data_IF_486756009571
#
_entry.id   IF_486756009571
#
_cell.length_a   1.000
_cell.length_b   1.000
_cell.length_c   1.000
_cell.angle_alpha   90.00
_cell.angle_beta   90.00
_cell.angle_gamma   90.00
#
_symmetry.space_group_name_H-M   'P 1'
#
loop_
_entity.id
_entity.type
_entity.pdbx_description
1 polymer ?
#
# COMPACT_ATOMS: atom_id res chain seq x y z
N UNK A 1 -6.40 11.61 19.10
CA UNK A 1 -6.14 9.68 18.95
C UNK A 1 -6.22 9.15 17.55
N UNK A 2 -5.17 8.21 17.45
CA UNK A 2 -5.15 7.68 16.18
C UNK A 2 -5.76 6.45 16.06
N UNK A 3 -6.36 6.19 15.05
CA UNK A 3 -7.42 4.50 15.27
C UNK A 3 -6.99 4.53 13.96
N UNK A 4 -6.43 2.79 13.45
CA UNK A 4 -6.24 2.25 12.28
C UNK A 4 -7.48 1.24 11.98
N UNK A 5 -8.05 1.51 10.95
CA UNK A 5 -9.44 0.77 10.54
C UNK A 5 -9.24 -0.18 9.24
N UNK A 6 -8.00 -0.08 9.29
CA UNK A 6 -7.54 -1.06 7.95
C UNK A 6 -6.24 -0.80 7.29
N UNK A 7 -6.00 -1.16 5.94
CA UNK A 7 -4.68 -1.34 5.35
C UNK A 7 -5.29 -1.58 3.81
N UNK A 8 -4.65 -0.05 2.99
CA UNK A 8 -4.94 0.28 1.70
C UNK A 8 -3.68 -0.48 1.29
N UNK A 9 -3.61 -1.74 0.40
CA UNK A 9 -2.51 -2.14 -0.68
C UNK A 9 -2.83 -0.86 -2.35
N UNK A 10 -1.30 -0.61 -2.14
CA UNK A 10 -0.67 0.67 -3.22
C UNK A 10 0.67 -0.20 -4.21
N UNK A 11 -0.23 -0.31 -5.41
CA UNK A 11 1.05 -0.25 -6.40
C UNK A 11 1.79 1.42 -6.26
N UNK A 12 2.97 1.24 -6.02
CA UNK A 12 4.16 2.28 -6.37
C UNK A 12 5.00 2.28 -7.17
N UNK A 13 5.12 2.85 -8.19
CA UNK A 13 6.58 2.87 -8.75
C UNK A 13 7.29 4.57 -9.06
N UNK A 14 9.14 4.04 -9.82
CA UNK A 14 9.41 5.56 -9.60
C UNK A 14 10.02 5.80 -10.91
N UNK A 15 9.88 6.72 -11.12
CA UNK A 15 10.43 7.51 -12.50
C UNK A 15 12.14 7.43 -12.81
N UNK A 16 12.76 7.03 -13.54
CA UNK A 16 14.09 7.60 -13.44
C UNK A 16 14.20 8.74 -13.11
N UNK A 17 13.57 9.79 -13.12
CA UNK A 17 13.40 11.27 -12.32
C UNK A 17 13.61 11.43 -10.64
N UNK A 18 12.89 10.13 -10.93
CA UNK A 18 12.42 10.22 -9.26
C UNK A 18 11.20 10.54 -8.74
N UNK A 19 10.33 10.67 -9.91
CA UNK A 19 8.74 10.67 -9.28
C UNK A 19 8.10 9.69 -9.16
N UNK A 20 7.43 9.74 -8.12
CA UNK A 20 7.14 8.28 -7.43
C UNK A 20 5.24 8.34 -7.71
N UNK A 21 4.75 7.47 -8.01
CA UNK A 21 3.41 7.39 -8.24
C UNK A 21 2.81 6.35 -7.36
N UNK A 22 1.54 6.20 -8.04
CA UNK A 22 0.98 5.41 -6.72
C UNK A 22 -0.44 4.94 -6.91
N UNK A 23 -0.77 4.08 -7.18
CA UNK A 23 -2.37 3.39 -7.29
C UNK A 23 -3.09 2.30 -6.12
N UNK A 24 -3.95 3.11 -5.51
CA UNK A 24 -5.08 1.79 -4.63
C UNK A 24 -5.01 0.75 -5.38
N UNK A 25 -4.89 -0.36 -5.18
CA UNK A 25 -5.63 -1.60 -5.21
C UNK A 25 -6.66 -2.57 -4.66
N UNK A 26 -6.68 -2.37 -3.61
CA UNK A 26 -7.77 -3.26 -2.96
C UNK A 26 -7.47 -2.42 -0.98
N UNK A 27 -8.46 -2.87 -0.51
CA UNK A 27 -8.37 -2.57 0.93
C UNK A 27 -8.83 -3.85 2.12
N UNK A 28 -8.00 -3.81 3.12
CA UNK A 28 -7.61 -5.24 3.89
C UNK A 28 -8.23 -4.80 5.38
N UNK A 29 -8.60 -5.26 6.06
CA UNK A 29 -9.25 -5.15 6.88
C UNK A 29 -7.69 -5.45 8.14
N UNK A 30 -7.27 -6.40 7.73
CA UNK A 30 -5.82 -7.37 8.41
C UNK A 30 -4.84 -6.83 7.71
N UNK A 31 -3.45 -6.13 8.45
CA UNK A 31 -2.16 -5.82 7.59
C UNK A 31 -1.82 -7.22 7.09
N UNK A 32 -1.62 -8.22 7.61
CA UNK A 32 -1.01 -9.83 7.48
C UNK A 32 -1.86 -9.94 5.90
N UNK A 33 -3.54 -10.09 5.70
CA UNK A 33 -3.67 -10.37 4.48
C UNK A 33 -3.46 -9.18 3.51
N UNK A 34 -3.38 -7.65 3.77
CA UNK A 34 -2.77 -6.95 2.85
C UNK A 34 -1.01 -7.83 2.47
N UNK A 35 -0.53 -7.74 3.00
CA UNK A 35 1.06 -8.17 3.05
C UNK A 35 1.16 -9.55 2.22
N UNK A 36 0.09 -10.41 2.43
CA UNK A 36 0.26 -11.33 1.74
C UNK A 36 -0.20 -11.59 0.06
N UNK A 37 -0.94 -10.71 -0.36
CA UNK A 37 -1.25 -10.18 -1.23
C UNK A 37 -0.37 -9.45 -1.81
N UNK A 38 0.10 -8.40 -1.55
CA UNK A 38 1.81 -7.49 -1.64
C UNK A 38 2.89 -8.43 -2.43
N UNK A 39 3.07 -9.33 -1.64
CA UNK A 39 4.47 -10.28 -2.14
C UNK A 39 4.38 -11.03 -2.99
N UNK A 40 2.78 -11.77 -3.32
CA UNK A 40 1.91 -11.93 -4.48
C UNK A 40 3.07 -11.38 -5.57
N UNK A 41 1.90 -10.01 -5.48
CA UNK A 41 2.07 -9.30 -6.74
C UNK A 41 3.04 -8.74 -7.37
N UNK A 42 4.67 -8.72 -5.69
CA UNK A 42 5.51 -8.24 -6.52
C UNK A 42 6.22 -9.32 -6.83
N UNK A 43 5.70 -11.04 -6.99
CA UNK A 43 6.78 -11.52 -7.62
C UNK A 43 5.95 -11.98 -8.69
N UNK A 44 5.39 -10.90 -9.70
CA UNK A 44 4.85 -10.47 -10.63
C UNK A 44 4.92 -9.52 -11.64
N UNK A 45 5.47 -8.60 -10.80
CA UNK A 45 5.72 -7.13 -11.06
C UNK A 45 6.92 -7.01 -11.89
N UNK A 46 6.91 -5.79 -13.05
CA UNK A 46 7.70 -5.68 -14.20
C UNK A 46 8.81 -4.74 -12.89
N UNK A 47 9.77 -4.40 -13.01
CA UNK A 47 11.15 -3.92 -12.65
C UNK A 47 10.69 -2.37 -12.15
N UNK A 48 10.92 -1.78 -10.87
CA UNK A 48 10.57 -0.74 -10.53
C UNK A 48 9.39 -0.11 -10.15
N UNK A 49 8.22 -1.56 -10.12
CA UNK A 49 7.01 -1.73 -9.27
C UNK A 49 7.08 -2.37 -8.27
N UNK A 50 6.90 -1.59 -7.09
CA UNK A 50 6.54 -2.34 -5.86
C UNK A 50 5.31 -2.26 -5.39
N UNK A 51 5.04 -3.12 -3.73
CA UNK A 51 4.01 -3.30 -3.35
C UNK A 51 3.88 -2.65 -1.77
N UNK A 52 3.12 -1.97 -1.08
CA UNK A 52 2.87 -1.48 0.00
C UNK A 52 1.48 -1.37 0.79
N UNK A 53 1.33 -1.68 2.00
CA UNK A 53 0.00 -1.61 2.56
C UNK A 53 0.30 -0.61 3.50
N UNK A 54 -0.55 0.64 3.15
CA UNK A 54 -0.73 1.85 3.98
C UNK A 54 -1.91 1.45 5.55
N UNK A 55 -1.25 2.08 6.47
CA UNK A 55 -2.99 2.39 7.30
C UNK A 55 -3.63 3.25 6.93
N UNK A 56 -4.72 2.98 6.46
CA UNK A 56 -6.03 3.39 6.63
C UNK A 56 -6.50 4.05 7.96
N UNK A 57 -6.32 5.34 8.66
CA UNK A 57 -6.52 5.93 9.77
C UNK A 57 -7.71 6.62 10.11
N UNK A 58 -8.22 7.27 10.99
CA UNK A 58 -8.84 8.35 11.25
C UNK A 58 -8.64 8.94 12.34
N UNK A 59 -7.70 10.32 12.31
CA UNK A 59 -7.27 11.19 13.18
C UNK A 59 -8.35 11.67 13.76
N UNK A 60 -8.94 11.05 14.97
CA UNK A 60 -10.09 12.31 15.75
C UNK A 60 -9.38 13.75 16.38
N UNK A 61 -9.66 14.42 16.12
CA UNK A 61 -8.79 16.07 16.49
C UNK A 61 -8.07 16.00 17.75
N UNK A 62 -7.58 17.36 17.13
CA UNK A 62 -6.80 18.10 18.15
C UNK A 62 -7.74 18.86 19.58
#
# INVERSE_FOLDING_TARGET
MVEIIGYILVAVNISPQGDVGGTAINWYKENLACYQDAVKLEQEANPGVGFVCLEDFVKKGI
#
